data_IF_223444157394
#
_entry.id   IF_223444157394
#
_cell.length_a   1.000
_cell.length_b   1.000
_cell.length_c   1.000
_cell.angle_alpha   90.00
_cell.angle_beta   90.00
_cell.angle_gamma   90.00
#
_symmetry.space_group_name_H-M   'P 1'
#
loop_
_entity.id
_entity.type
_entity.pdbx_description
1 polymer ?
#
# COMPACT_ATOMS: atom_id res chain seq x y z
N UNK A 1 6.88 14.51 15.39
CA UNK A 1 6.38 12.80 15.28
C UNK A 1 4.82 12.63 14.60
N UNK A 2 5.45 11.89 13.34
CA UNK A 2 4.14 11.36 12.25
C UNK A 2 3.96 10.27 12.26
N UNK A 3 2.41 9.79 11.77
CA UNK A 3 1.99 8.62 11.64
C UNK A 3 2.54 7.82 10.40
N UNK A 4 3.18 8.59 9.25
CA UNK A 4 3.57 7.63 8.40
C UNK A 4 3.86 6.59 7.99
N UNK A 5 3.64 5.77 6.97
CA UNK A 5 4.46 5.16 6.59
C UNK A 5 6.01 4.74 5.77
N UNK A 6 6.88 4.62 6.41
CA UNK A 6 7.99 4.35 6.10
C UNK A 6 8.29 2.86 5.49
N UNK A 7 9.57 2.76 4.57
CA UNK A 7 10.29 1.81 4.15
C UNK A 7 11.12 1.93 3.64
N UNK A 8 12.36 0.87 4.36
CA UNK A 8 13.69 1.04 3.40
C UNK A 8 13.93 -0.54 2.88
N UNK A 9 14.75 -0.58 1.85
CA UNK A 9 15.28 -1.59 1.03
C UNK A 9 16.89 -1.34 0.45
N UNK A 10 17.08 -2.17 0.62
CA UNK A 10 18.53 -2.17 0.00
C UNK A 10 18.63 -2.28 -2.04
N UNK A 11 19.23 -1.19 -2.34
CA UNK A 11 19.51 -0.71 -3.65
C UNK A 11 20.84 -0.85 -4.24
N UNK A 12 21.16 -2.25 -5.17
CA UNK A 12 22.42 -3.05 -5.84
C UNK A 12 23.01 -1.92 -6.18
N UNK A 13 21.80 -1.26 -7.49
CA UNK A 13 22.72 -0.44 -7.86
C UNK A 13 23.48 0.87 -7.15
N UNK A 14 23.35 1.65 -6.04
CA UNK A 14 23.63 2.45 -5.18
C UNK A 14 24.69 2.09 -3.94
N UNK A 15 24.50 0.81 -3.42
CA UNK A 15 25.14 0.16 -2.76
C UNK A 15 24.74 0.87 -1.18
N UNK A 16 23.61 1.13 -0.96
CA UNK A 16 23.02 1.72 -0.13
C UNK A 16 21.61 1.49 0.52
N UNK A 17 21.35 1.37 1.13
CA UNK A 17 19.82 1.46 1.61
C UNK A 17 18.90 2.64 1.54
N UNK A 18 17.63 2.84 0.46
CA UNK A 18 16.99 3.71 0.30
C UNK A 18 16.13 3.61 1.36
N UNK A 19 15.17 4.69 2.15
CA UNK A 19 14.10 5.37 3.07
C UNK A 19 13.34 6.10 1.90
N UNK A 20 11.91 5.53 2.35
CA UNK A 20 10.86 5.92 1.50
C UNK A 20 9.66 6.29 2.33
N UNK A 21 8.83 7.42 1.78
CA UNK A 21 7.71 7.27 2.96
C UNK A 21 6.54 6.93 1.28
N UNK A 22 5.66 5.97 2.07
CA UNK A 22 4.04 5.56 1.59
C UNK A 22 3.32 6.63 0.87
N UNK A 23 3.26 7.95 2.14
CA UNK A 23 2.37 8.88 1.47
C UNK A 23 2.65 10.05 0.71
N UNK A 24 3.81 10.44 0.90
CA UNK A 24 4.75 10.96 0.12
C UNK A 24 5.91 10.82 -0.70
N UNK A 25 5.57 9.25 -2.04
CA UNK A 25 6.24 8.85 -2.90
C UNK A 25 8.03 9.44 -3.36
N UNK A 26 7.73 10.93 -3.56
CA UNK A 26 8.80 12.35 -4.25
C UNK A 26 10.24 12.23 -3.38
N UNK A 27 9.75 11.89 -1.73
CA UNK A 27 10.95 11.84 -0.72
C UNK A 27 11.62 10.61 -0.48
N UNK A 28 12.71 10.35 -0.64
CA UNK A 28 13.63 9.63 -0.57
C UNK A 28 14.94 9.71 0.31
N UNK A 29 15.45 9.59 0.69
CA UNK A 29 17.03 9.22 1.09
C UNK A 29 17.61 7.84 1.70
N UNK A 30 19.13 7.93 1.21
CA UNK A 30 19.95 6.87 1.07
C UNK A 30 21.01 7.16 2.46
N UNK A 31 21.24 5.84 2.78
CA UNK A 31 21.79 5.61 3.75
C UNK A 31 22.52 4.04 4.15
N UNK A 32 23.26 4.17 4.61
CA UNK A 32 24.61 3.12 4.50
C UNK A 32 23.32 2.09 5.44
N UNK A 33 22.78 2.16 6.53
CA UNK A 33 22.05 1.23 7.14
C UNK A 33 20.20 1.32 7.06
N UNK A 34 19.60 0.52 7.21
CA UNK A 34 18.08 0.65 7.32
C UNK A 34 17.43 1.42 8.09
N UNK A 35 18.03 1.89 9.45
CA UNK A 35 17.58 2.51 10.60
C UNK A 35 18.16 4.31 9.89
N UNK A 36 19.33 4.22 9.23
CA UNK A 36 19.90 5.48 9.07
C UNK A 36 18.61 6.05 8.04
N UNK A 37 18.29 5.27 6.98
CA UNK A 37 17.43 5.67 6.23
C UNK A 37 16.33 6.07 6.11
N UNK A 38 15.65 5.19 7.47
CA UNK A 38 14.21 5.63 7.90
C UNK A 38 14.13 6.86 8.84
N UNK A 39 15.52 6.74 9.50
CA UNK A 39 15.53 8.83 10.18
C UNK A 39 15.46 9.23 9.18
N UNK A 40 16.36 9.18 8.34
CA UNK A 40 16.67 10.15 7.46
C UNK A 40 15.32 10.48 6.00
N UNK A 41 14.85 9.89 5.94
CA UNK A 41 13.33 9.82 5.37
C UNK A 41 12.32 10.67 6.18
N UNK A 42 12.47 10.23 7.17
CA UNK A 42 11.61 11.36 8.36
C UNK A 42 11.48 11.74 8.67
N UNK A 43 12.94 12.75 9.04
CA UNK A 43 12.98 14.16 9.27
C UNK A 43 12.90 14.69 8.22
N UNK A 44 13.12 14.27 6.41
CA UNK A 44 12.82 14.91 5.53
C UNK A 44 11.22 14.98 5.60
N UNK A 45 10.38 14.40 6.01
CA UNK A 45 9.05 14.08 6.14
C UNK A 45 8.00 15.64 7.15
N UNK A 46 9.32 15.31 7.86
CA UNK A 46 8.78 16.23 8.80
C UNK A 46 8.84 17.80 8.60
N UNK A 47 10.11 17.97 7.68
CA UNK A 47 10.41 19.35 7.30
C UNK A 47 9.61 20.01 6.75
N UNK A 48 9.06 18.79 5.41
CA UNK A 48 7.47 18.66 4.69
C UNK A 48 7.01 19.71 5.30
N UNK A 49 6.18 18.75 6.18
CA UNK A 49 4.75 18.79 6.80
C UNK A 49 5.04 20.06 7.44
N UNK A 50 5.82 20.45 7.96
CA UNK A 50 5.85 21.77 8.70
C UNK A 50 5.89 22.92 7.72
N UNK A 51 6.59 22.45 6.42
CA UNK A 51 6.55 23.68 5.16
C UNK A 51 4.88 23.85 4.65
N UNK A 52 3.81 22.69 5.30
CA UNK A 52 2.78 22.51 3.88
C UNK A 52 1.67 23.18 5.28
N UNK A 53 2.17 22.79 6.50
CA UNK A 53 0.66 22.97 7.51
C UNK A 53 -0.44 21.69 7.59
N UNK A 54 -1.65 22.30 7.00
CA UNK A 54 -2.56 21.25 7.17
C UNK A 54 -2.82 20.76 5.62
N UNK A 55 -2.14 20.94 4.91
CA UNK A 55 -2.00 20.43 2.95
C UNK A 55 -1.22 19.39 2.61
N UNK A 56 -1.85 18.39 3.66
CA UNK A 56 -0.97 16.90 2.83
C UNK A 56 -1.60 16.22 3.18
N UNK A 57 -1.42 14.54 3.05
CA UNK A 57 -2.02 14.09 2.93
C UNK A 57 -2.41 12.82 4.19
N UNK A 58 -3.55 12.18 4.67
CA UNK A 58 -3.60 11.92 6.07
C UNK A 58 -2.61 10.35 5.74
N UNK A 59 -1.99 10.05 7.28
CA UNK A 59 -1.00 8.73 6.77
C UNK A 59 -2.28 7.64 6.61
N UNK A 60 -1.81 6.76 5.59
CA UNK A 60 -2.41 5.62 4.66
C UNK A 60 -3.23 4.70 6.25
N UNK A 61 -2.64 5.10 7.11
CA UNK A 61 -2.87 3.88 8.57
C UNK A 61 -4.28 3.87 9.50
N UNK A 62 -4.34 5.81 8.96
CA UNK A 62 -5.45 6.59 9.42
C UNK A 62 -6.73 6.72 8.76
N UNK A 63 -6.42 6.45 7.48
CA UNK A 63 -7.74 6.81 6.21
C UNK A 63 -8.91 5.96 6.98
N UNK A 64 -9.93 6.08 6.63
CA UNK A 64 -10.98 5.36 6.91
C UNK A 64 -11.19 4.65 5.51
N UNK A 65 -11.62 3.21 5.30
CA UNK A 65 -12.14 2.45 4.82
C UNK A 65 -13.55 2.12 4.34
N UNK A 66 -14.05 2.06 3.69
CA UNK A 66 -15.68 1.32 3.68
C UNK A 66 -15.91 -0.24 3.15
N UNK A 67 -14.65 -0.45 2.43
CA UNK A 67 -14.66 -1.92 2.29
C UNK A 67 -15.24 -1.88 0.23
N UNK A 68 -15.54 -0.86 0.05
CA UNK A 68 -16.39 -0.85 -1.31
C UNK A 68 -15.32 -0.01 -2.13
N UNK A 69 -14.98 -0.51 -3.17
CA UNK A 69 -13.53 0.40 -4.23
C UNK A 69 -14.28 -0.68 -5.74
N UNK A 70 -13.91 0.12 -7.01
CA UNK A 70 -14.27 -0.17 -8.07
C UNK A 70 -13.24 -0.31 -8.67
N UNK A 71 -13.22 -1.90 -9.34
CA UNK A 71 -12.03 -2.44 -10.07
C UNK A 71 -12.57 -2.40 -11.79
N UNK A 72 -11.99 -2.09 -12.53
CA UNK A 72 -11.97 -1.86 -14.34
C UNK A 72 -10.83 -2.14 -14.38
N UNK A 73 -11.20 -3.39 -15.89
CA UNK A 73 -11.01 -4.57 -16.00
C UNK A 73 -11.13 -5.04 -17.64
N UNK A 74 -10.17 -5.82 -18.35
CA UNK A 74 -11.06 -6.20 -19.56
C UNK A 74 -11.85 -6.91 -19.63
N UNK A 75 -13.12 -7.08 -20.74
CA UNK A 75 -14.17 -7.71 -20.84
C UNK A 75 -13.80 -9.11 -20.89
N UNK A 76 -12.65 -9.88 -21.34
CA UNK A 76 -12.45 -11.03 -21.61
C UNK A 76 -12.22 -11.37 -20.17
N UNK A 77 -11.21 -10.70 -19.19
CA UNK A 77 -11.28 -10.59 -17.73
C UNK A 77 -12.57 -11.27 -16.93
N UNK A 78 -13.76 -10.22 -16.98
CA UNK A 78 -14.75 -9.98 -16.54
C UNK A 78 -15.33 -11.50 -16.62
N UNK A 79 -15.66 -11.54 -18.31
CA UNK A 79 -16.38 -12.75 -18.28
C UNK A 79 -15.49 -14.25 -17.62
N UNK A 80 -14.47 -14.17 -17.67
CA UNK A 80 -13.51 -15.52 -16.92
C UNK A 80 -14.14 -15.24 -15.85
N UNK A 81 -14.16 -14.14 -14.91
CA UNK A 81 -14.34 -14.63 -13.45
C UNK A 81 -15.68 -14.87 -13.06
N UNK A 82 -16.45 -14.09 -14.24
CA UNK A 82 -18.37 -14.54 -13.74
C UNK A 82 -18.56 -16.15 -14.14
N UNK A 83 -17.65 -16.39 -15.17
CA UNK A 83 -17.82 -18.00 -15.25
C UNK A 83 -17.32 -19.10 -14.11
N UNK A 84 -16.32 -18.44 -13.59
CA UNK A 84 -15.27 -18.99 -12.57
C UNK A 84 -16.69 -19.23 -11.37
N UNK A 85 -17.29 -18.00 -11.26
CA UNK A 85 -17.81 -17.77 -10.08
C UNK A 85 -19.23 -18.60 -10.16
N UNK A 86 -19.74 -18.63 -11.33
CA UNK A 86 -20.79 -19.38 -11.54
C UNK A 86 -20.58 -20.90 -11.32
N UNK A 87 -19.55 -21.23 -11.54
CA UNK A 87 -18.95 -22.24 -11.71
C UNK A 87 -18.74 -23.41 -9.70
N UNK A 88 -18.28 -21.85 -9.00
CA UNK A 88 -17.86 -22.45 -7.46
C UNK A 88 -19.44 -22.08 -6.75
N UNK A 89 -20.66 -21.31 -7.26
CA UNK A 89 -21.77 -21.23 -7.59
C UNK A 89 -21.63 -20.27 -5.91
N UNK A 90 -20.67 -19.54 -6.53
CA UNK A 90 -20.75 -17.83 -5.73
C UNK A 90 -21.07 -16.82 -6.46
N UNK A 91 -21.00 -15.63 -5.66
CA UNK A 91 -21.59 -14.50 -6.46
C UNK A 91 -20.12 -14.08 -6.96
N UNK A 92 -20.20 -12.93 -8.05
CA UNK A 92 -19.02 -12.84 -8.42
C UNK A 92 -17.68 -11.70 -7.58
N UNK A 93 -18.69 -11.02 -6.74
CA UNK A 93 -17.99 -10.22 -5.75
C UNK A 93 -17.74 -11.29 -4.78
N UNK A 94 -17.92 -12.11 -4.06
CA UNK A 94 -17.62 -13.50 -3.96
C UNK A 94 -16.43 -13.51 -4.20
N UNK A 95 -16.24 -14.39 -5.11
CA UNK A 95 -14.83 -14.72 -6.16
C UNK A 95 -14.20 -13.86 -6.26
N UNK A 96 -14.28 -12.66 -6.33
CA UNK A 96 -13.23 -11.52 -6.12
C UNK A 96 -12.94 -11.17 -5.41
N UNK A 97 -13.35 -11.78 -3.68
CA UNK A 97 -12.88 -11.33 -2.79
C UNK A 97 -11.99 -12.38 -2.64
N UNK A 98 -12.34 -13.32 -2.57
CA UNK A 98 -11.33 -14.65 -2.49
C UNK A 98 -10.10 -14.61 -2.98
N UNK A 99 -10.06 -14.40 -4.36
CA UNK A 99 -8.94 -13.83 -5.16
C UNK A 99 -8.38 -12.89 -4.88
N UNK A 100 -9.01 -11.85 -4.30
CA UNK A 100 -8.08 -10.64 -3.84
C UNK A 100 -6.92 -11.01 -2.78
N UNK A 101 -7.73 -11.67 -1.57
CA UNK A 101 -7.28 -11.51 -0.36
C UNK A 101 -6.13 -13.04 -0.28
N UNK A 102 -6.47 -13.67 -1.32
CA UNK A 102 -5.05 -14.47 -2.05
C UNK A 102 -4.94 -15.38 -0.95
N UNK A 103 -5.41 -15.86 -0.33
CA UNK A 103 -4.93 -17.01 1.30
C UNK A 103 -6.55 -17.44 1.70
N UNK A 104 -6.31 -18.65 2.15
CA UNK A 104 -7.87 -19.34 2.86
C UNK A 104 -7.89 -18.47 4.08
N UNK A 105 -8.91 -18.05 4.38
CA UNK A 105 -8.94 -17.35 6.13
C UNK A 105 -8.62 -18.48 6.86
N UNK A 106 -7.79 -17.69 7.67
CA UNK A 106 -7.25 -17.99 8.68
C UNK A 106 -7.19 -17.16 10.02
N UNK A 107 -8.05 -16.25 10.36
CA UNK A 107 -8.79 -15.62 11.56
C UNK A 107 -9.48 -14.11 10.80
N UNK A 108 -9.14 -12.93 11.93
CA UNK A 108 -10.50 -11.85 11.71
C UNK A 108 -9.80 -11.26 10.84
N UNK A 109 -8.35 -11.02 10.35
CA UNK A 109 -7.79 -10.34 9.37
C UNK A 109 -8.11 -10.63 7.61
N UNK A 110 -8.57 -11.70 7.52
CA UNK A 110 -8.61 -12.65 6.48
C UNK A 110 -9.81 -12.70 5.33
N UNK A 111 -10.40 -11.19 5.51
CA UNK A 111 -12.23 -11.18 5.21
C UNK A 111 -12.59 -9.73 5.92
#
# INVERSE_FOLDING_TARGET
MNHYTYRAEWSSAHGEYVGRCLELPWLSQWAPTMQTAIAGVERAVDEHLAERGEDVPPPLTERKFSGKFLVRTSPALHARLTVEAAEQNVSLNQWLVQKLADRPPTGLFDL
#
